data_IF_778667953035
#
_entry.id   IF_778667953035
#
_cell.length_a   1.000
_cell.length_b   1.000
_cell.length_c   1.000
_cell.angle_alpha   90.00
_cell.angle_beta   90.00
_cell.angle_gamma   90.00
#
_symmetry.space_group_name_H-M   'P 1'
#
loop_
_entity.id
_entity.type
_entity.pdbx_description
1 polymer ?
#
# COMPACT_ATOMS: atom_id res chain seq x y z
N UNK A 1 -19.90 -0.61 0.64
CA UNK A 1 -19.36 -0.69 -0.72
C UNK A 1 -19.94 -2.25 -1.49
N UNK A 2 -19.26 -3.23 -1.36
CA UNK A 2 -19.68 -4.29 -1.74
C UNK A 2 -21.13 -5.06 -1.48
N UNK A 3 -21.85 -4.84 -0.37
CA UNK A 3 -23.40 -4.46 0.31
C UNK A 3 -24.13 -3.40 -0.41
N UNK A 4 -23.97 -2.45 -1.33
CA UNK A 4 -24.15 -1.13 -1.16
C UNK A 4 -24.77 -0.46 0.16
N UNK A 5 -24.17 -0.46 1.33
CA UNK A 5 -24.61 0.53 2.57
C UNK A 5 -23.70 1.44 2.67
N UNK A 6 -22.03 1.49 1.78
CA UNK A 6 -21.31 2.29 2.01
C UNK A 6 -20.67 3.21 0.28
N UNK A 7 -20.79 3.95 0.15
CA UNK A 7 -20.40 4.78 -0.86
C UNK A 7 -18.97 5.30 -1.53
N UNK A 8 -18.15 5.13 -0.47
CA UNK A 8 -16.45 5.50 -0.88
C UNK A 8 -15.87 4.64 0.43
N UNK A 9 -14.58 4.10 0.25
CA UNK A 9 -14.06 3.54 1.24
C UNK A 9 -12.05 4.18 0.55
N UNK A 10 -11.82 4.95 1.85
CA UNK A 10 -10.13 5.09 2.25
C UNK A 10 -9.32 4.04 2.16
N UNK A 11 -8.89 3.11 1.03
CA UNK A 11 -7.85 2.28 1.51
C UNK A 11 -6.98 2.01 0.24
N UNK A 12 -5.89 1.35 0.50
CA UNK A 12 -4.69 1.05 -0.34
C UNK A 12 -5.73 -0.54 -1.29
N UNK A 13 -5.06 -0.15 -2.16
CA UNK A 13 -5.14 -0.89 -3.76
C UNK A 13 -5.31 -2.67 -3.38
N UNK A 14 -4.91 -3.43 -2.34
CA UNK A 14 -5.62 -4.69 -1.65
C UNK A 14 -6.79 -4.56 -1.68
N UNK A 15 -8.07 -3.86 -1.69
CA UNK A 15 -9.46 -3.41 -1.67
C UNK A 15 -9.97 -3.93 -2.44
N UNK A 16 -9.36 -3.98 -3.61
CA UNK A 16 -9.38 -4.02 -5.23
C UNK A 16 -9.35 -5.79 -5.51
N UNK A 17 -8.43 -6.46 -4.31
CA UNK A 17 -8.58 -8.22 -4.46
C UNK A 17 -10.03 -8.43 -3.64
N UNK A 18 -10.68 -7.96 -3.03
CA UNK A 18 -11.49 -7.97 -2.63
C UNK A 18 -13.00 -7.97 -3.51
N UNK A 19 -12.85 -6.72 -3.94
CA UNK A 19 -13.67 -6.50 -5.51
C UNK A 19 -14.23 -7.76 -6.77
N UNK A 20 -12.75 -8.00 -6.84
CA UNK A 20 -12.50 -9.23 -7.85
C UNK A 20 -13.15 -10.23 -7.47
N UNK A 21 -12.59 -11.06 -6.19
CA UNK A 21 -12.87 -12.02 -5.77
C UNK A 21 -14.47 -12.28 -5.29
N UNK A 22 -14.97 -11.17 -4.92
CA UNK A 22 -16.68 -10.25 -5.40
C UNK A 22 -17.40 -10.85 -6.74
N UNK A 23 -16.47 -11.27 -7.58
CA UNK A 23 -16.83 -10.40 -8.96
C UNK A 23 -17.24 -9.60 -9.64
N UNK A 24 -16.91 -8.62 -8.97
CA UNK A 24 -17.65 -7.22 -9.35
C UNK A 24 -16.53 -6.86 -10.18
N UNK A 25 -17.39 -6.01 -11.58
CA UNK A 25 -16.77 -4.98 -12.83
C UNK A 25 -15.94 -4.15 -12.18
N UNK A 26 -14.96 -3.48 -12.96
CA UNK A 26 -14.65 -2.33 -13.02
C UNK A 26 -15.62 -1.34 -13.65
N UNK A 27 -15.97 0.10 -12.93
CA UNK A 27 -16.25 0.57 -13.77
C UNK A 27 -17.89 0.68 -14.32
N UNK A 28 -18.25 -0.73 -13.57
CA UNK A 28 -19.41 -1.14 -13.34
C UNK A 28 -20.49 -0.88 -12.12
N UNK A 29 -19.53 -1.97 -11.42
CA UNK A 29 -20.04 -2.48 -9.87
C UNK A 29 -18.82 -1.34 -8.55
N UNK A 30 -17.81 -0.63 -9.16
CA UNK A 30 -17.12 -0.17 -8.82
C UNK A 30 -16.27 0.80 -9.21
N UNK A 31 -15.66 1.57 -8.40
CA UNK A 31 -14.52 2.38 -9.15
C UNK A 31 -13.25 3.02 -8.14
N UNK A 32 -12.40 3.67 -8.97
CA UNK A 32 -11.56 4.73 -8.21
C UNK A 32 -11.10 5.57 -8.34
N UNK A 33 -10.50 6.20 -7.63
CA UNK A 33 -10.15 8.17 -7.85
C UNK A 33 -8.83 7.83 -6.57
N UNK A 34 -7.89 8.66 -7.26
CA UNK A 34 -7.03 9.49 -6.18
C UNK A 34 -7.89 9.58 -4.71
N UNK A 35 -7.16 9.48 -3.93
CA UNK A 35 -7.77 10.54 -2.34
C UNK A 35 -7.93 11.75 -2.88
N UNK A 36 -8.95 12.80 -1.93
CA UNK A 36 -9.09 14.51 -2.41
C UNK A 36 -7.97 14.77 -1.70
N UNK A 37 -7.13 16.03 -3.10
CA UNK A 37 -6.04 16.47 -2.35
C UNK A 37 -4.16 15.91 -2.16
N UNK A 38 -4.85 15.06 -3.08
CA UNK A 38 -3.08 13.88 -3.52
C UNK A 38 -3.42 13.67 -4.95
N UNK A 39 -4.03 14.36 -5.77
CA UNK A 39 -3.26 14.37 -7.38
C UNK A 39 -1.76 14.75 -8.01
N UNK A 40 -1.33 13.77 -8.51
CA UNK A 40 0.33 13.71 -8.78
C UNK A 40 1.10 13.34 -7.35
N UNK A 41 0.49 12.72 -5.93
CA UNK A 41 1.29 11.47 -5.43
C UNK A 41 1.10 10.26 -5.72
N UNK A 42 1.67 9.47 -5.29
CA UNK A 42 1.32 8.12 -5.33
C UNK A 42 2.49 7.43 -4.07
N UNK A 43 1.14 7.21 -3.03
CA UNK A 43 1.92 6.87 -2.16
C UNK A 43 2.09 5.48 -1.89
N UNK A 44 3.29 4.30 -2.15
CA UNK A 44 4.01 3.52 -2.57
C UNK A 44 4.07 3.00 -0.89
N UNK A 45 3.56 1.69 -1.44
CA UNK A 45 3.83 0.68 -0.33
C UNK A 45 4.16 -0.85 -1.10
N UNK A 46 5.19 -1.24 -0.94
CA UNK A 46 6.15 -2.49 -1.39
C UNK A 46 6.42 -3.55 -0.09
N UNK A 47 5.42 -4.90 -1.27
CA UNK A 47 5.67 -6.22 -0.15
C UNK A 47 6.67 -6.88 -0.63
N UNK A 48 7.99 -7.11 0.71
CA UNK A 48 9.22 -7.91 0.51
C UNK A 48 8.95 -9.25 1.29
N UNK A 49 9.91 -10.06 0.50
CA UNK A 49 10.49 -11.53 1.09
C UNK A 49 11.62 -11.72 1.27
N UNK A 50 12.12 -11.89 2.42
CA UNK A 50 13.00 -11.98 2.90
C UNK A 50 13.87 -13.08 3.43
N UNK A 51 15.26 -13.19 2.64
CA UNK A 51 16.29 -14.43 3.12
C UNK A 51 16.96 -13.97 4.72
N UNK A 52 16.23 -14.91 5.72
CA UNK A 52 17.07 -14.54 6.77
C UNK A 52 18.44 -15.33 6.91
N UNK A 53 19.48 -14.42 8.12
CA UNK A 53 20.23 -15.35 8.05
C UNK A 53 20.20 -16.77 8.81
N UNK A 54 21.09 -17.29 8.45
CA UNK A 54 20.69 -18.75 9.06
C UNK A 54 19.30 -19.65 8.84
N UNK A 55 18.32 -19.47 8.04
CA UNK A 55 17.38 -20.09 7.83
C UNK A 55 17.30 -21.46 7.26
N UNK A 56 16.89 -22.06 7.83
CA UNK A 56 16.86 -24.05 8.15
C UNK A 56 16.93 -24.29 6.51
N UNK A 57 16.33 -23.48 5.56
CA UNK A 57 16.05 -23.84 4.18
C UNK A 57 16.93 -23.42 3.18
N UNK A 58 17.93 -22.80 3.17
CA UNK A 58 17.83 -21.65 2.32
C UNK A 58 18.28 -21.47 1.18
N UNK A 59 17.90 -22.84 0.88
CA UNK A 59 18.12 -23.56 -1.28
C UNK A 59 16.31 -23.36 -1.24
N UNK A 60 15.37 -23.70 -0.40
CA UNK A 60 14.45 -23.67 -1.33
C UNK A 60 13.56 -21.88 -0.87
N UNK A 61 13.89 -20.88 0.33
CA UNK A 61 13.78 -19.60 0.48
C UNK A 61 14.34 -18.89 -0.90
N UNK A 62 15.68 -19.26 -1.50
CA UNK A 62 16.16 -19.12 -2.70
C UNK A 62 15.16 -19.02 -3.90
N UNK A 63 14.36 -20.18 -4.17
CA UNK A 63 13.84 -20.72 -5.19
C UNK A 63 12.37 -20.10 -4.89
N UNK A 64 12.11 -20.12 -3.81
CA UNK A 64 10.80 -18.92 -3.46
C UNK A 64 11.09 -17.36 -4.53
N UNK A 65 11.97 -17.05 -3.40
CA UNK A 65 12.18 -15.56 -4.12
C UNK A 65 12.46 -15.30 -5.66
N UNK A 66 13.53 -16.53 -6.52
CA UNK A 66 13.18 -16.14 -7.78
C UNK A 66 11.84 -16.63 -8.29
N UNK A 67 11.11 -17.52 -7.58
CA UNK A 67 9.46 -17.58 -8.35
C UNK A 67 8.78 -16.58 -8.15
N UNK A 68 8.74 -15.70 -7.05
CA UNK A 68 8.26 -14.17 -6.78
C UNK A 68 8.79 -12.93 -7.28
N UNK A 69 10.13 -13.20 -8.06
CA UNK A 69 10.65 -12.14 -8.17
C UNK A 69 10.84 -12.45 -10.10
N UNK A 70 10.16 -13.38 -10.87
CA UNK A 70 9.65 -13.34 -12.18
C UNK A 70 8.75 -12.79 -12.85
N UNK A 71 8.35 -12.63 -13.59
CA UNK A 71 8.08 -11.68 -14.92
C UNK A 71 6.47 -12.87 -14.81
N UNK A 72 6.81 -14.09 -14.82
CA UNK A 72 5.63 -14.85 -14.88
C UNK A 72 4.56 -14.35 -13.71
N UNK A 73 5.28 -15.19 -12.26
CA UNK A 73 4.49 -15.34 -11.44
C UNK A 73 3.80 -13.72 -10.99
N UNK A 74 4.97 -12.79 -10.93
CA UNK A 74 4.16 -11.29 -11.37
C UNK A 74 2.90 -10.70 -11.84
N UNK A 75 3.05 -11.67 -12.71
CA UNK A 75 1.68 -10.85 -14.16
C UNK A 75 0.30 -11.59 -13.53
N UNK A 76 1.04 -13.00 -12.84
CA UNK A 76 0.04 -13.75 -12.25
C UNK A 76 -0.69 -13.79 -10.78
N UNK A 77 0.14 -12.79 -10.29
CA UNK A 77 0.09 -12.81 -9.25
C UNK A 77 -0.81 -11.38 -8.89
N UNK A 78 -0.42 -10.33 -9.14
CA UNK A 78 -0.69 -8.86 -9.23
C UNK A 78 -1.68 -8.70 -9.47
N UNK A 79 -2.52 -9.13 -10.15
CA UNK A 79 -4.13 -8.69 -10.76
C UNK A 79 -5.21 -9.00 -10.09
N UNK A 80 -4.56 -10.22 -9.17
CA UNK A 80 -5.53 -11.35 -8.31
C UNK A 80 -5.33 -10.38 -6.88
N UNK A 81 -4.21 -10.12 -6.67
CA UNK A 81 -3.97 -8.87 -5.22
C UNK A 81 -4.35 -7.65 -5.20
N UNK A 82 -4.44 -7.23 -6.46
CA UNK A 82 -4.63 -5.43 -6.46
C UNK A 82 -3.82 -4.80 -6.75
N UNK A 83 -2.88 -5.03 -6.93
CA UNK A 83 -1.27 -3.96 -6.66
C UNK A 83 -0.59 -4.51 -8.21
N UNK A 84 0.32 -3.39 -8.62
CA UNK A 84 1.06 -3.32 -9.87
C UNK A 84 2.73 -3.80 -9.67
N UNK A 85 3.05 -4.96 -10.92
CA UNK A 85 4.30 -5.16 -10.41
C UNK A 85 5.50 -4.27 -10.21
N UNK A 86 6.04 -5.20 -9.42
CA UNK A 86 7.49 -4.39 -9.36
C UNK A 86 8.15 -4.41 -10.09
N UNK A 87 8.46 -5.60 -10.85
CA UNK A 87 9.10 -5.34 -12.24
C UNK A 87 8.60 -4.42 -12.81
N UNK A 88 9.11 -3.66 -13.97
CA UNK A 88 8.51 -2.82 -15.03
C UNK A 88 8.30 -2.91 -16.42
N UNK A 89 8.67 -4.51 -16.54
CA UNK A 89 8.81 -4.98 -18.13
C UNK A 89 7.44 -6.26 -17.60
N UNK A 90 6.06 -6.21 -17.19
CA UNK A 90 5.14 -6.82 -17.23
C UNK A 90 4.42 -6.31 -18.65
N UNK A 91 3.77 -7.37 -18.79
CA UNK A 91 2.69 -6.99 -19.97
C UNK A 91 1.43 -6.69 -19.20
N UNK A 92 1.37 -4.95 -19.42
CA UNK A 92 -0.10 -4.30 -19.18
C UNK A 92 -0.93 -5.00 -19.93
N UNK A 93 -1.29 -5.84 -20.79
CA UNK A 93 -2.32 -6.30 -21.00
C UNK A 93 -3.03 -7.43 -19.88
N UNK A 94 -2.33 -7.90 -19.72
CA UNK A 94 -2.53 -9.50 -18.63
C UNK A 94 -3.38 -8.39 -17.61
N UNK A 95 -3.19 -7.30 -17.31
CA UNK A 95 -4.11 -6.56 -16.31
C UNK A 95 -5.13 -6.02 -16.88
N UNK A 96 -6.35 -5.31 -15.55
CA UNK A 96 -7.45 -4.53 -15.98
C UNK A 96 -7.18 -3.27 -15.52
N UNK A 97 -8.41 -2.45 -16.33
CA UNK A 97 -7.68 -0.93 -16.13
C UNK A 97 -7.53 -0.49 -14.82
N UNK A 98 -8.02 -0.81 -13.60
CA UNK A 98 -7.61 -0.05 -12.43
C UNK A 98 -5.97 -0.11 -12.91
N UNK A 99 -5.49 -1.28 -12.52
CA UNK A 99 -4.08 -1.80 -12.65
C UNK A 99 -3.03 -0.81 -13.27
N UNK A 100 -3.86 -0.35 -14.75
CA UNK A 100 -3.17 0.05 -15.82
C UNK A 100 -3.59 1.63 -15.25
N UNK A 101 -4.10 2.17 -14.78
CA UNK A 101 -4.17 3.72 -14.15
C UNK A 101 -3.40 3.68 -13.14
N UNK A 102 -2.99 2.80 -12.44
CA UNK A 102 -2.31 2.62 -11.18
C UNK A 102 -0.53 2.61 -11.63
N UNK A 103 -0.40 1.98 -12.81
CA UNK A 103 1.03 2.06 -13.54
C UNK A 103 1.06 3.20 -14.11
N UNK A 104 0.22 3.86 -14.63
CA UNK A 104 0.49 4.93 -15.40
C UNK A 104 0.84 6.09 -14.17
N UNK A 105 0.02 5.77 -12.60
CA UNK A 105 -0.04 7.13 -12.14
C UNK A 105 1.74 6.88 -11.70
N UNK A 106 1.91 5.68 -11.23
CA UNK A 106 3.56 5.15 -10.49
C UNK A 106 4.27 5.81 -11.14
N UNK A 107 4.39 5.71 -12.59
CA UNK A 107 5.47 6.35 -13.95
C UNK A 107 5.59 7.50 -13.84
N UNK A 108 4.59 8.82 -13.14
CA UNK A 108 4.05 9.90 -13.88
C UNK A 108 4.49 10.80 -12.70
N UNK A 109 3.87 10.42 -11.36
CA UNK A 109 3.47 11.32 -10.04
C UNK A 109 4.76 10.88 -9.27
N UNK A 110 4.66 11.78 -8.06
CA UNK A 110 5.89 11.63 -7.15
C UNK A 110 5.41 10.40 -6.06
N UNK A 111 6.57 9.93 -6.03
CA UNK A 111 6.36 8.83 -5.27
C UNK A 111 6.64 8.94 -3.45
N UNK A 112 5.76 8.99 -2.91
CA UNK A 112 5.55 9.07 -1.65
C UNK A 112 5.72 8.15 -0.58
N UNK A 113 6.57 7.82 0.11
CA UNK A 113 6.71 6.04 0.94
C UNK A 113 5.59 6.81 2.35
N UNK A 114 5.34 5.85 2.53
CA UNK A 114 3.81 5.19 3.71
C UNK A 114 4.53 5.18 5.11
N UNK A 115 4.17 5.90 5.70
CA UNK A 115 4.23 5.63 7.29
C UNK A 115 3.46 4.49 7.57
N UNK A 116 2.31 4.65 7.26
CA UNK A 116 1.08 3.30 8.07
C UNK A 116 1.60 2.08 7.64
N UNK A 117 1.96 1.97 6.74
CA UNK A 117 2.43 0.79 5.75
C UNK A 117 4.46 0.64 5.93
N UNK A 118 4.96 1.17 7.13
CA UNK A 118 6.60 1.06 7.96
C UNK A 118 7.32 1.64 6.59
N UNK A 119 7.48 2.60 5.48
CA UNK A 119 8.34 2.73 4.81
C UNK A 119 8.64 4.35 4.47
N UNK A 120 8.18 5.32 5.11
CA UNK A 120 8.31 6.45 5.40
C UNK A 120 9.07 6.78 6.50
N UNK A 121 9.33 5.57 8.58
CA UNK A 121 9.24 6.34 9.21
C UNK A 121 9.96 4.61 9.94
N UNK A 122 10.38 4.77 11.18
CA UNK A 122 10.55 3.55 11.67
C UNK A 122 9.78 3.44 12.60
N UNK A 123 9.85 1.82 13.27
CA UNK A 123 8.51 1.58 14.03
C UNK A 123 8.03 1.88 14.85
N UNK A 124 8.69 2.85 15.83
CA UNK A 124 8.42 3.55 17.04
C UNK A 124 7.67 4.74 16.53
N UNK A 125 8.22 5.58 15.65
CA UNK A 125 7.04 6.58 15.81
C UNK A 125 6.15 6.20 14.71
N UNK A 126 5.77 5.10 14.19
CA UNK A 126 4.50 4.65 13.08
C UNK A 126 3.57 4.18 14.09
N UNK A 127 3.82 3.15 15.67
CA UNK A 127 3.79 3.00 16.71
C UNK A 127 2.65 4.49 17.63
N UNK A 128 3.74 5.11 17.45
CA UNK A 128 3.08 6.62 18.45
C UNK A 128 2.28 7.21 17.28
N UNK A 129 2.39 7.37 16.45
CA UNK A 129 1.07 7.64 14.82
C UNK A 129 -0.05 7.29 15.37
N UNK A 130 -0.22 6.02 15.67
CA UNK A 130 -1.41 5.13 15.24
C UNK A 130 -2.27 5.12 16.65
N UNK A 131 -1.29 5.31 17.94
CA UNK A 131 -2.00 5.51 19.26
C UNK A 131 -2.77 7.20 19.56
N UNK A 132 -1.17 8.00 18.80
CA UNK A 132 -2.37 9.25 18.66
C UNK A 132 -3.40 9.99 18.13
N UNK A 133 -3.44 8.56 16.81
CA UNK A 133 -4.88 8.54 16.03
C UNK A 133 -6.08 8.13 16.49
N UNK A 134 -5.17 7.20 17.29
CA UNK A 134 -6.34 6.27 18.37
C UNK A 134 -7.19 7.17 18.93
N UNK A 135 -6.17 7.97 20.10
CA UNK A 135 -6.91 9.11 20.98
C UNK A 135 -7.20 9.81 20.41
N UNK A 136 -7.04 10.90 19.08
CA UNK A 136 -7.93 11.53 18.66
C UNK A 136 -9.08 11.51 17.57
N UNK A 137 -9.16 10.47 16.97
CA UNK A 137 -10.45 9.43 16.76
C UNK A 137 -11.67 9.82 17.98
N UNK A 138 -11.15 9.40 18.87
CA UNK A 138 -12.60 9.58 20.19
C UNK A 138 -12.17 11.04 20.66
N UNK A 139 -11.21 12.08 21.16
CA UNK A 139 -11.34 13.33 22.01
C UNK A 139 -11.25 14.31 21.12
N UNK A 140 -10.87 13.93 19.36
CA UNK A 140 -11.07 15.51 18.12
C UNK A 140 -10.17 16.53 18.75
N UNK A 141 -9.48 16.07 19.83
CA UNK A 141 -8.14 17.18 19.97
C UNK A 141 -6.93 17.37 19.13
N UNK A 142 -7.26 18.20 18.04
CA UNK A 142 -6.35 18.65 17.43
C UNK A 142 -4.38 18.79 17.93
N UNK A 143 -5.00 19.50 18.86
CA UNK A 143 -3.67 19.99 19.74
C UNK A 143 -2.85 19.01 20.25
N UNK A 144 -3.87 18.32 21.00
CA UNK A 144 -3.22 17.28 21.93
C UNK A 144 -2.57 15.89 20.55
N UNK A 145 -3.50 15.96 19.80
CA UNK A 145 -2.50 15.35 18.41
C UNK A 145 -1.49 15.80 17.63
N UNK A 146 -1.06 17.17 17.24
CA UNK A 146 -0.12 17.17 16.72
C UNK A 146 0.90 17.58 17.81
N UNK A 147 0.89 17.81 18.97
CA UNK A 147 1.67 17.63 20.43
C UNK A 147 2.55 16.45 20.31
N UNK A 148 1.66 15.45 20.35
CA UNK A 148 2.39 13.86 20.37
C UNK A 148 3.03 13.62 18.81
N UNK A 149 2.55 13.97 17.90
CA UNK A 149 3.27 13.92 16.46
C UNK A 149 4.68 14.44 16.76
N UNK A 150 4.67 15.78 17.06
CA UNK A 150 6.01 16.81 17.28
C UNK A 150 7.06 16.25 18.25
N UNK A 151 6.01 14.83 19.65
CA UNK A 151 7.05 14.66 20.73
C UNK A 151 7.80 13.91 20.01
N UNK A 152 6.63 12.58 19.35
CA UNK A 152 7.07 11.29 18.83
C UNK A 152 8.30 11.03 17.70
N UNK A 153 8.16 12.46 16.92
CA UNK A 153 8.82 12.78 15.35
C UNK A 153 10.80 13.15 16.40
N UNK A 154 10.76 13.78 17.68
CA UNK A 154 11.75 14.00 18.27
C UNK A 154 11.81 13.07 18.66
N UNK A 155 11.59 12.00 19.31
CA UNK A 155 11.59 10.52 19.84
C UNK A 155 12.53 9.71 19.28
N UNK A 156 12.05 9.58 18.28
CA UNK A 156 12.36 8.92 16.93
C UNK A 156 13.77 9.69 16.35
N UNK A 157 14.28 10.69 16.05
CA UNK A 157 15.31 11.13 15.60
C UNK A 157 15.30 12.28 14.37
N UNK A 158 14.19 12.28 14.12
CA UNK A 158 13.77 13.33 12.88
C UNK A 158 14.08 14.68 13.30
N UNK A 159 15.52 15.03 13.15
CA UNK A 159 15.72 16.17 12.92
C UNK A 159 14.59 17.68 12.67
N UNK A 160 14.60 18.65 13.54
CA UNK A 160 13.96 19.78 13.38
C UNK A 160 14.24 20.32 11.80
#
# INVERSE_FOLDING_TARGET
MIEGKCAFNSMGDWAYGEFVNAKLKDNVDFGWVSHPGTAGSFVIVADGFVLAKGAPNEVGTKNWLRVMGSKEAQEAFNPLKGSICARTDCDRAKFGPYHNWSMDSFAQDALVPTVVHGSAAPADFQQALNDAVTVFVVDKNVDALATALAQAAQASGFSQ
#
